data_IF_401183747444
#
_entry.id   IF_401183747444
#
_cell.length_a   1.000
_cell.length_b   1.000
_cell.length_c   1.000
_cell.angle_alpha   90.00
_cell.angle_beta   90.00
_cell.angle_gamma   90.00
#
_symmetry.space_group_name_H-M   'P 1'
#
loop_
_entity.id
_entity.type
_entity.pdbx_description
1 polymer ?
#
# COMPACT_ATOMS: atom_id res chain seq x y z
N UNK A 1 -7.47 -54.44 -24.04
CA UNK A 1 -6.55 -54.07 -23.68
C UNK A 1 -5.12 -53.91 -24.45
N UNK A 2 -4.40 -53.12 -24.72
CA UNK A 2 -3.10 -53.02 -25.72
C UNK A 2 -3.10 -52.03 -26.70
N UNK A 3 -3.79 -51.26 -27.24
CA UNK A 3 -4.03 -50.72 -28.75
C UNK A 3 -4.81 -49.47 -28.91
N UNK A 4 -4.77 -48.54 -27.18
CA UNK A 4 -5.06 -47.33 -27.38
C UNK A 4 -4.76 -45.90 -26.68
N UNK A 5 -3.29 -46.67 -25.84
CA UNK A 5 -2.60 -45.78 -25.38
C UNK A 5 -1.06 -45.98 -26.26
N UNK A 6 -1.17 -45.08 -27.46
CA UNK A 6 0.01 -44.23 -28.09
C UNK A 6 -0.42 -43.31 -28.95
N UNK A 7 -1.64 -42.18 -28.96
CA UNK A 7 -1.84 -40.90 -29.07
C UNK A 7 -1.90 -40.12 -28.57
N UNK A 8 -2.14 -40.20 -27.36
CA UNK A 8 -1.90 -39.04 -26.47
C UNK A 8 -0.61 -38.18 -25.80
N UNK A 9 0.54 -39.27 -26.00
CA UNK A 9 1.70 -38.61 -25.57
C UNK A 9 2.59 -37.65 -26.61
N UNK A 10 2.47 -37.89 -27.64
CA UNK A 10 2.74 -37.17 -28.77
C UNK A 10 2.49 -36.02 -28.79
N UNK A 11 1.49 -35.18 -28.69
CA UNK A 11 0.85 -33.70 -28.84
C UNK A 11 1.72 -32.69 -27.05
N UNK A 12 2.11 -33.35 -26.01
CA UNK A 12 2.63 -32.63 -24.96
C UNK A 12 4.08 -32.32 -25.00
N UNK A 13 4.57 -33.67 -25.81
CA UNK A 13 6.08 -33.27 -25.68
C UNK A 13 6.53 -32.26 -27.07
N UNK A 14 5.69 -32.32 -27.91
CA UNK A 14 5.78 -30.71 -29.28
C UNK A 14 5.91 -29.64 -28.50
N UNK A 15 4.70 -29.41 -27.33
CA UNK A 15 4.82 -28.08 -27.05
C UNK A 15 5.97 -27.58 -26.04
N UNK A 16 5.96 -28.75 -25.22
CA UNK A 16 7.31 -29.01 -24.26
C UNK A 16 8.76 -27.99 -25.41
N UNK A 17 8.77 -28.97 -26.24
CA UNK A 17 10.26 -28.64 -27.32
C UNK A 17 10.18 -27.39 -28.01
N UNK A 18 8.96 -26.82 -28.59
CA UNK A 18 7.96 -25.88 -29.29
C UNK A 18 9.02 -24.58 -27.78
N UNK A 19 8.44 -24.50 -26.62
CA UNK A 19 8.65 -24.01 -26.01
C UNK A 19 10.18 -23.51 -25.45
N UNK A 20 10.63 -24.54 -25.38
CA UNK A 20 12.27 -24.33 -25.05
C UNK A 20 12.99 -23.37 -26.27
N UNK A 21 13.05 -24.31 -27.50
CA UNK A 21 13.59 -23.37 -28.49
C UNK A 21 12.95 -22.27 -28.78
N UNK A 22 11.82 -21.43 -28.87
CA UNK A 22 11.79 -20.47 -28.69
C UNK A 22 12.14 -19.46 -27.56
N UNK A 23 11.78 -19.98 -26.60
CA UNK A 23 12.40 -18.85 -25.03
C UNK A 23 14.07 -18.37 -25.45
N UNK A 24 14.96 -19.36 -26.02
CA UNK A 24 16.72 -19.68 -26.26
C UNK A 24 16.66 -18.81 -27.13
N UNK A 25 15.95 -18.72 -28.50
CA UNK A 25 16.42 -17.95 -29.24
C UNK A 25 15.92 -16.45 -29.16
N UNK A 26 14.74 -16.14 -28.21
CA UNK A 26 14.58 -14.99 -27.78
C UNK A 26 15.59 -14.03 -26.61
N UNK A 27 15.95 -14.81 -26.17
CA UNK A 27 17.54 -14.41 -25.27
C UNK A 27 18.57 -14.20 -25.78
N UNK A 28 18.86 -15.22 -26.72
CA UNK A 28 20.09 -14.63 -27.61
C UNK A 28 19.74 -13.69 -28.28
N UNK A 29 18.70 -13.41 -29.02
CA UNK A 29 18.27 -12.00 -29.94
C UNK A 29 18.29 -10.64 -29.21
N UNK A 30 17.62 -10.86 -27.90
CA UNK A 30 17.04 -9.69 -27.35
C UNK A 30 18.27 -9.54 -25.86
N UNK A 31 18.88 -10.35 -25.29
CA UNK A 31 19.32 -10.65 -24.57
C UNK A 31 20.82 -9.45 -24.99
N UNK A 32 21.07 -9.21 -25.99
CA UNK A 32 22.76 -8.56 -26.11
C UNK A 32 22.03 -7.14 -26.26
N UNK A 33 20.49 -6.77 -26.86
CA UNK A 33 20.42 -5.49 -27.01
C UNK A 33 20.24 -4.52 -25.96
N UNK A 34 19.55 -5.56 -25.03
CA UNK A 34 18.99 -5.23 -24.12
C UNK A 34 20.45 -5.07 -22.89
N UNK A 35 21.42 -5.93 -22.81
CA UNK A 35 22.58 -5.61 -22.24
C UNK A 35 22.98 -4.43 -22.72
N UNK A 36 23.42 -4.04 -24.22
CA UNK A 36 23.72 -2.97 -24.76
C UNK A 36 23.13 -1.66 -24.28
N UNK A 37 21.71 -1.45 -24.04
CA UNK A 37 21.08 -0.20 -23.18
C UNK A 37 21.05 -0.04 -22.34
N UNK A 38 21.53 -1.21 -21.65
CA UNK A 38 22.16 -1.14 -20.15
C UNK A 38 23.11 -0.59 -19.64
N UNK A 39 24.24 -1.15 -20.34
CA UNK A 39 25.28 -0.46 -20.38
C UNK A 39 25.66 0.92 -20.98
N UNK A 40 24.87 1.47 -21.88
CA UNK A 40 24.55 2.77 -22.81
C UNK A 40 23.92 3.65 -21.42
N UNK A 41 23.28 2.53 -20.23
CA UNK A 41 22.67 3.82 -19.08
C UNK A 41 24.17 3.72 -18.06
N UNK A 42 24.36 2.95 -17.86
CA UNK A 42 25.29 3.02 -16.74
C UNK A 42 26.35 4.00 -16.97
N UNK A 43 26.98 3.91 -18.70
CA UNK A 43 27.62 5.26 -18.93
C UNK A 43 27.12 6.53 -18.93
N UNK A 44 25.52 6.79 -18.98
CA UNK A 44 25.04 7.81 -19.01
C UNK A 44 25.06 7.98 -17.27
N UNK A 45 24.62 7.45 -16.85
CA UNK A 45 24.82 7.72 -15.24
C UNK A 45 25.75 7.79 -14.58
N UNK A 46 26.82 7.55 -14.87
CA UNK A 46 28.01 7.69 -14.57
C UNK A 46 28.45 9.38 -15.05
N UNK A 47 27.89 9.63 -16.29
CA UNK A 47 28.18 11.10 -16.57
C UNK A 47 27.63 11.97 -15.60
N UNK A 48 26.32 12.02 -15.40
CA UNK A 48 25.43 12.72 -14.94
C UNK A 48 26.10 12.96 -13.34
N UNK A 49 26.26 11.58 -12.75
CA UNK A 49 27.29 11.96 -11.75
C UNK A 49 28.51 12.94 -11.36
N UNK A 50 29.34 12.65 -12.57
CA UNK A 50 30.27 13.65 -12.59
C UNK A 50 30.04 15.06 -12.92
N UNK A 51 28.82 15.40 -13.53
CA UNK A 51 28.38 16.21 -13.88
C UNK A 51 28.02 17.46 -12.45
N UNK A 52 26.97 16.44 -11.38
CA UNK A 52 26.74 16.72 -10.29
C UNK A 52 27.68 16.79 -9.19
N UNK A 53 29.05 16.41 -9.32
CA UNK A 53 29.71 16.54 -8.74
C UNK A 53 31.04 17.70 -8.60
N UNK A 54 31.04 17.70 -9.99
CA UNK A 54 31.37 19.31 -10.78
C UNK A 54 30.22 20.54 -10.19
N UNK A 55 29.52 19.97 -10.03
CA UNK A 55 28.53 21.26 -10.26
C UNK A 55 28.43 21.72 -8.16
N UNK A 56 28.30 20.84 -7.68
CA UNK A 56 28.55 20.61 -6.11
C UNK A 56 30.07 21.57 -6.00
N UNK A 57 31.20 21.15 -6.80
CA UNK A 57 32.65 21.58 -6.76
C UNK A 57 32.61 23.15 -6.77
N UNK A 58 31.57 23.42 -7.63
CA UNK A 58 31.57 24.79 -8.73
C UNK A 58 30.40 25.69 -7.45
N UNK A 59 29.91 25.34 -6.37
CA UNK A 59 29.18 25.98 -5.51
C UNK A 59 29.72 26.22 -4.11
N UNK A 60 30.89 26.07 -3.74
CA UNK A 60 31.28 26.25 -2.57
C UNK A 60 32.39 27.47 -2.49
N UNK A 61 32.52 27.78 -4.20
CA UNK A 61 33.69 28.87 -4.55
C UNK A 61 32.77 30.22 -4.24
N UNK A 62 31.70 30.40 -4.34
CA UNK A 62 30.56 31.18 -4.41
C UNK A 62 30.20 32.27 -2.64
N UNK A 63 30.00 31.15 -1.87
CA UNK A 63 29.39 31.23 -0.66
C UNK A 63 30.80 31.51 0.90
N UNK A 64 31.90 32.10 -0.05
CA UNK A 64 32.66 33.13 1.59
C UNK A 64 32.74 34.75 0.79
N UNK A 65 32.25 35.25 1.27
CA UNK A 65 32.18 36.69 1.37
C UNK A 65 30.67 37.20 1.29
N UNK A 66 30.16 37.81 2.18
CA UNK A 66 30.03 38.32 3.04
C UNK A 66 28.95 38.68 4.69
N UNK A 67 29.61 38.78 5.56
CA UNK A 67 29.04 39.44 6.80
C UNK A 67 29.39 41.21 6.75
N UNK A 68 27.88 41.62 7.30
CA UNK A 68 27.86 42.19 7.45
C UNK A 68 26.65 43.15 7.90
N UNK A 69 26.50 42.92 9.77
CA UNK A 69 25.52 43.90 10.12
C UNK A 69 24.47 45.17 9.43
N UNK A 70 22.92 44.68 10.33
CA UNK A 70 21.74 45.68 10.26
C UNK A 70 21.09 45.49 12.35
N UNK A 71 21.08 46.55 12.37
CA UNK A 71 21.07 47.33 14.00
C UNK A 71 19.49 47.29 14.81
N UNK A 72 19.39 46.61 15.61
CA UNK A 72 17.81 47.07 16.68
C UNK A 72 17.95 48.85 16.56
N UNK A 73 16.60 48.90 16.77
CA UNK A 73 15.87 49.88 17.78
C UNK A 73 14.86 49.08 18.42
N UNK A 74 14.92 50.06 19.52
CA UNK A 74 14.33 49.33 20.95
C UNK A 74 13.22 50.85 21.18
N UNK A 75 12.03 51.14 21.89
CA UNK A 75 10.99 51.45 21.97
C UNK A 75 10.02 51.29 22.31
N UNK A 76 8.95 51.16 23.50
CA UNK A 76 9.02 51.71 24.73
C UNK A 76 7.67 51.16 25.03
N UNK A 77 7.72 51.00 26.55
CA UNK A 77 6.29 50.78 27.41
C UNK A 77 5.16 51.26 27.52
N UNK A 78 4.07 50.91 27.45
CA UNK A 78 2.96 51.59 28.52
C UNK A 78 1.98 50.17 28.98
N UNK A 79 2.22 50.59 29.92
CA UNK A 79 0.52 49.58 30.86
C UNK A 79 -0.14 50.32 31.24
N UNK A 80 -1.40 49.93 31.79
CA UNK A 80 -2.60 49.70 31.44
C UNK A 80 -4.19 50.61 31.66
N UNK A 81 -4.87 50.70 31.18
CA UNK A 81 -6.41 50.90 31.40
C UNK A 81 -7.51 49.91 31.61
N UNK A 82 -8.09 49.95 32.67
CA UNK A 82 -8.95 49.34 33.62
C UNK A 82 -10.74 49.42 32.61
N UNK A 83 -11.10 48.19 32.55
CA UNK A 83 -12.73 48.46 32.31
C UNK A 83 -13.36 47.27 32.25
N UNK A 84 -14.48 47.07 33.34
CA UNK A 84 -15.93 46.62 33.49
C UNK A 84 -15.92 45.11 33.81
N UNK A 85 -15.74 44.73 34.95
CA UNK A 85 -16.56 43.04 35.42
C UNK A 85 -17.97 43.71 34.89
N UNK A 86 -18.57 43.14 33.99
CA UNK A 86 -20.07 42.80 34.15
C UNK A 86 -20.06 40.82 34.53
N UNK A 87 -20.33 40.70 35.41
CA UNK A 87 -21.02 39.46 35.90
C UNK A 87 -22.10 38.94 35.43
N UNK A 88 -22.17 38.40 34.07
CA UNK A 88 -23.22 37.31 34.09
C UNK A 88 -23.07 36.17 34.61
N UNK A 89 -24.50 35.71 34.71
CA UNK A 89 -25.06 34.75 35.56
C UNK A 89 -24.28 33.14 35.36
N UNK A 90 -23.68 32.67 36.46
CA UNK A 90 -22.79 31.02 35.85
C UNK A 90 -24.17 30.11 36.08
N UNK A 91 -23.48 29.65 34.20
CA UNK A 91 -24.01 28.63 33.83
C UNK A 91 -23.09 27.25 34.35
N UNK A 92 -23.80 26.18 34.79
CA UNK A 92 -23.43 25.32 34.93
C UNK A 92 -21.94 24.40 34.56
N UNK A 93 -20.93 24.37 35.24
CA UNK A 93 -19.74 24.29 34.93
C UNK A 93 -19.67 23.26 33.50
N UNK A 94 -18.56 23.43 32.94
CA UNK A 94 -18.25 22.48 31.79
C UNK A 94 -17.89 20.96 32.55
N UNK A 95 -18.77 20.34 32.00
CA UNK A 95 -18.67 18.72 32.66
C UNK A 95 -16.91 17.85 32.55
N UNK A 96 -16.03 17.88 33.91
CA UNK A 96 -15.05 17.49 33.84
C UNK A 96 -15.14 16.18 32.91
N UNK A 97 -13.82 16.27 32.06
CA UNK A 97 -14.03 14.93 31.15
C UNK A 97 -13.94 13.65 32.21
N UNK A 98 -13.62 13.13 33.34
CA UNK A 98 -13.89 12.03 34.18
C UNK A 98 -15.60 11.82 34.46
N UNK A 99 -16.03 13.08 33.84
CA UNK A 99 -17.35 13.13 34.63
C UNK A 99 -18.06 12.84 33.00
N UNK A 100 -17.83 13.14 32.20
CA UNK A 100 -18.23 12.95 30.71
C UNK A 100 -18.10 10.90 30.75
N UNK A 101 -17.02 10.75 31.22
CA UNK A 101 -16.44 9.21 30.79
C UNK A 101 -17.38 8.74 31.47
N UNK A 102 -17.57 8.62 32.93
CA UNK A 102 -18.92 8.28 33.88
C UNK A 102 -20.07 8.11 33.04
N UNK A 103 -20.58 9.27 32.73
CA UNK A 103 -21.43 9.12 32.02
C UNK A 103 -22.11 8.38 30.65
N UNK A 104 -21.03 8.67 30.20
CA UNK A 104 -20.36 7.49 29.20
C UNK A 104 -21.04 5.37 29.27
N UNK A 105 -20.41 5.72 29.88
CA UNK A 105 -20.39 3.92 30.88
C UNK A 105 -21.15 3.65 31.54
N UNK A 106 -22.24 4.85 32.06
CA UNK A 106 -23.44 4.49 32.91
C UNK A 106 -24.35 4.61 31.51
N UNK A 107 -24.74 5.33 30.63
CA UNK A 107 -24.77 4.72 29.45
C UNK A 107 -25.32 3.52 28.75
N UNK A 108 -24.12 2.99 28.49
CA UNK A 108 -24.04 1.97 28.25
C UNK A 108 -24.09 0.67 29.30
N UNK A 109 -24.64 0.79 30.29
CA UNK A 109 -24.55 -0.32 31.34
C UNK A 109 -26.16 -0.07 31.18
N UNK A 110 -26.55 0.92 31.55
CA UNK A 110 -27.91 0.89 32.54
C UNK A 110 -28.47 1.91 31.07
N UNK A 111 -28.48 2.14 29.74
CA UNK A 111 -29.17 3.17 28.82
C UNK A 111 -29.97 2.48 28.36
N UNK A 112 -31.27 3.11 28.01
CA UNK A 112 -32.16 2.13 26.85
C UNK A 112 -31.77 2.56 26.09
N UNK A 113 -32.30 2.08 24.25
CA UNK A 113 -32.28 2.25 22.86
C UNK A 113 -32.04 3.43 22.37
N UNK A 114 -32.28 4.55 23.08
CA UNK A 114 -31.89 6.37 22.96
C UNK A 114 -30.42 6.58 23.70
N UNK A 115 -30.14 5.82 24.17
CA UNK A 115 -28.70 6.06 24.97
C UNK A 115 -27.37 6.69 23.88
N UNK A 116 -27.49 5.67 22.66
CA UNK A 116 -26.32 5.70 22.09
C UNK A 116 -26.13 7.44 21.40
N UNK A 117 -27.10 8.28 21.09
CA UNK A 117 -26.96 9.93 20.86
C UNK A 117 -26.69 10.37 21.69
N UNK A 118 -26.85 10.37 22.84
CA UNK A 118 -26.22 10.73 23.94
C UNK A 118 -24.74 10.78 24.14
N UNK A 119 -24.72 9.11 24.25
CA UNK A 119 -23.56 8.63 24.26
C UNK A 119 -22.52 9.60 23.18
N UNK A 120 -22.87 9.25 21.74
CA UNK A 120 -21.97 10.19 20.24
C UNK A 120 -21.79 11.67 21.01
N UNK A 121 -23.06 12.46 21.44
CA UNK A 121 -22.58 13.44 22.23
C UNK A 121 -21.34 14.03 22.95
N UNK A 122 -21.62 13.10 24.01
CA UNK A 122 -20.45 12.99 24.86
C UNK A 122 -19.41 12.57 24.79
N UNK A 123 -18.82 11.80 23.31
CA UNK A 123 -17.95 11.68 22.79
C UNK A 123 -17.49 12.64 22.33
N UNK A 124 -18.18 13.21 21.22
CA UNK A 124 -17.40 15.11 20.91
C UNK A 124 -17.35 16.11 21.90
N UNK A 125 -17.55 16.18 23.07
CA UNK A 125 -17.91 16.73 24.21
C UNK A 125 -15.98 16.49 24.35
N UNK A 126 -15.89 15.02 24.84
CA UNK A 126 -14.43 14.86 24.57
C UNK A 126 -13.84 15.46 24.01
N UNK A 127 -13.40 15.27 22.98
CA UNK A 127 -12.86 15.67 21.71
C UNK A 127 -13.16 17.42 21.92
N UNK A 128 -13.92 18.52 21.96
CA UNK A 128 -14.14 19.49 22.42
C UNK A 128 -13.36 19.72 23.44
N UNK A 129 -13.10 19.08 24.79
CA UNK A 129 -12.69 19.27 26.00
C UNK A 129 -10.66 19.27 25.53
N UNK A 130 -10.46 19.00 24.35
CA UNK A 130 -8.92 18.78 23.96
C UNK A 130 -7.89 17.82 25.02
N UNK A 131 -6.94 17.91 25.05
CA UNK A 131 -5.98 17.59 25.73
C UNK A 131 -6.10 17.20 27.28
N UNK A 132 -7.29 17.93 27.80
CA UNK A 132 -7.62 17.64 29.22
C UNK A 132 -8.33 16.40 29.18
N UNK A 133 -8.89 15.88 28.23
CA UNK A 133 -9.91 14.74 28.23
C UNK A 133 -8.74 13.65 28.38
N UNK A 134 -7.25 13.87 27.90
CA UNK A 134 -6.30 12.69 28.19
C UNK A 134 -6.61 11.49 29.15
N UNK A 135 -6.18 12.36 30.37
CA UNK A 135 -5.80 11.39 31.03
C UNK A 135 -7.39 10.68 31.21
N UNK A 136 -8.08 11.15 31.57
CA UNK A 136 -9.56 10.48 31.87
C UNK A 136 -9.47 9.35 31.02
N UNK A 137 -9.28 9.40 29.41
CA UNK A 137 -9.43 8.36 28.66
C UNK A 137 -8.45 7.41 28.83
N UNK A 138 -6.81 7.98 28.99
CA UNK A 138 -5.53 6.64 28.91
C UNK A 138 -6.40 6.18 30.72
N UNK A 139 -6.74 6.52 32.15
CA UNK A 139 -7.16 5.95 33.06
C UNK A 139 -8.33 4.74 32.57
N UNK A 140 -9.15 4.99 31.44
CA UNK A 140 -10.28 4.43 31.16
C UNK A 140 -9.47 2.92 30.63
N UNK A 141 -8.67 3.49 29.41
CA UNK A 141 -8.07 2.81 28.34
C UNK A 141 -7.04 1.53 29.41
N UNK A 142 -6.65 1.84 30.46
CA UNK A 142 -5.47 1.49 31.26
C UNK A 142 -6.53 0.17 32.12
N UNK A 143 -7.49 0.68 32.33
CA UNK A 143 -8.42 -0.80 33.10
C UNK A 143 -8.84 -2.12 32.33
N UNK A 144 -8.78 -2.00 31.03
CA UNK A 144 -9.07 -3.06 29.96
C UNK A 144 -10.48 -3.40 29.71
N UNK A 145 -11.44 -2.41 30.56
CA UNK A 145 -12.78 -2.75 30.20
C UNK A 145 -13.18 -2.29 28.72
N UNK A 146 -14.03 -2.90 28.29
CA UNK A 146 -14.52 -2.83 27.04
C UNK A 146 -15.42 -3.15 26.70
N UNK A 147 -16.65 -1.84 27.10
CA UNK A 147 -18.13 -1.83 26.66
C UNK A 147 -18.72 -2.05 25.26
N UNK A 148 -19.06 -3.11 24.85
CA UNK A 148 -19.98 -3.21 23.61
C UNK A 148 -20.46 -1.78 23.38
N UNK A 149 -20.32 -1.03 22.50
CA UNK A 149 -21.63 -0.12 21.82
C UNK A 149 -22.93 -0.62 20.74
N UNK A 150 -24.06 -0.25 21.00
CA UNK A 150 -25.12 -0.86 20.34
C UNK A 150 -25.03 0.10 18.72
N UNK A 151 -24.63 -0.85 17.89
CA UNK A 151 -24.89 -0.43 16.25
C UNK A 151 -25.35 -0.33 15.68
N UNK A 152 -26.65 0.39 16.10
CA UNK A 152 -27.95 0.85 15.86
C UNK A 152 -28.15 1.78 14.69
N UNK A 153 -27.63 1.15 13.57
CA UNK A 153 -27.94 1.85 12.71
C UNK A 153 -27.79 1.49 11.00
N UNK A 154 -28.66 0.48 10.60
CA UNK A 154 -28.90 0.06 9.01
C UNK A 154 -28.86 1.63 8.45
N UNK A 155 -27.68 2.46 8.30
CA UNK A 155 -28.07 3.75 7.11
C UNK A 155 -26.92 3.86 6.42
N UNK A 156 -27.08 3.85 4.80
CA UNK A 156 -25.96 4.01 4.49
C UNK A 156 -25.78 5.45 4.06
N UNK A 157 -24.53 6.02 4.89
CA UNK A 157 -23.68 7.18 4.86
C UNK A 157 -23.96 8.40 5.68
N UNK A 158 -23.50 7.98 6.83
CA UNK A 158 -22.80 9.03 7.81
C UNK A 158 -21.60 8.99 8.24
N UNK A 159 -20.31 9.88 8.30
CA UNK A 159 -19.15 10.09 8.36
C UNK A 159 -18.93 10.10 9.86
N UNK A 160 -18.52 8.88 10.63
CA UNK A 160 -17.67 9.32 11.88
C UNK A 160 -17.60 8.04 12.95
N UNK A 161 -18.79 7.20 13.41
CA UNK A 161 -18.82 6.32 13.88
C UNK A 161 -18.96 4.92 13.39
N UNK A 162 -17.99 4.06 13.99
CA UNK A 162 -17.40 3.02 13.51
C UNK A 162 -17.59 1.39 14.30
N UNK A 163 -17.56 2.23 15.99
CA UNK A 163 -16.85 1.22 16.26
C UNK A 163 -18.28 0.65 17.46
N UNK A 164 -17.77 -1.09 17.39
CA UNK A 164 -18.46 -2.19 18.56
C UNK A 164 -18.15 -2.03 19.69
N UNK A 165 -17.18 -1.02 19.74
CA UNK A 165 -16.90 -1.02 21.47
C UNK A 165 -16.34 -0.05 22.33
N UNK A 166 -16.75 0.42 22.96
CA UNK A 166 -15.94 2.21 23.56
C UNK A 166 -14.56 2.59 23.51
N UNK A 167 -14.01 0.94 24.04
CA UNK A 167 -12.30 1.59 23.92
C UNK A 167 -11.79 1.81 22.33
N UNK A 168 -12.51 1.34 20.81
CA UNK A 168 -12.53 1.79 20.33
C UNK A 168 -12.79 3.05 19.75
N UNK A 169 -14.19 3.58 20.21
CA UNK A 169 -14.51 5.19 20.17
C UNK A 169 -13.58 6.03 21.09
N UNK A 170 -12.80 5.61 21.76
CA UNK A 170 -12.37 6.49 22.76
C UNK A 170 -10.82 6.90 22.41
N UNK A 171 -10.34 5.99 21.43
CA UNK A 171 -9.10 5.62 20.45
C UNK A 171 -9.27 6.84 19.66
N UNK A 172 -10.40 6.45 19.01
CA UNK A 172 -10.44 7.47 17.80
C UNK A 172 -10.64 9.03 18.35
N UNK A 173 -11.33 9.71 19.52
CA UNK A 173 -11.29 10.22 20.33
C UNK A 173 -9.89 10.83 20.50
N UNK A 174 -8.44 9.93 21.23
CA UNK A 174 -7.59 10.87 21.67
C UNK A 174 -7.05 10.89 19.91
N UNK A 175 -7.24 10.08 18.50
CA UNK A 175 -6.70 10.31 17.30
C UNK A 175 -7.35 11.96 16.77
N UNK A 176 -8.76 12.22 17.16
CA UNK A 176 -9.22 13.60 17.31
C UNK A 176 -8.79 14.43 17.28
N UNK A 177 -8.50 13.78 19.38
CA UNK A 177 -7.73 15.27 19.78
C UNK A 177 -6.34 15.95 19.26
N UNK A 178 -5.63 14.45 19.02
CA UNK A 178 -4.07 14.82 18.29
C UNK A 178 -2.93 15.65 19.27
N UNK A 179 -1.86 16.29 18.62
CA UNK A 179 -1.03 16.26 19.71
C UNK A 179 0.05 15.24 20.35
N UNK A 180 1.37 16.40 20.62
CA UNK A 180 2.12 14.71 21.43
C UNK A 180 1.35 14.43 22.53
N UNK A 181 0.78 14.72 23.24
CA UNK A 181 0.23 13.98 24.58
C UNK A 181 -0.84 12.95 24.02
N UNK A 182 -1.50 13.19 23.00
CA UNK A 182 -2.60 12.09 22.43
C UNK A 182 -1.27 11.24 21.66
N UNK A 183 0.03 11.10 20.97
CA UNK A 183 0.63 10.46 20.58
C UNK A 183 1.11 9.56 21.50
N UNK A 184 1.65 9.88 22.90
CA UNK A 184 2.05 9.39 24.04
C UNK A 184 0.95 8.42 24.61
N UNK A 185 -0.12 8.56 24.27
CA UNK A 185 -1.55 7.57 24.89
C UNK A 185 -1.74 6.64 24.07
N UNK A 186 -1.61 6.95 22.78
CA UNK A 186 -1.40 5.74 21.68
C UNK A 186 -0.28 4.87 21.67
N UNK A 187 0.74 5.40 21.67
CA UNK A 187 2.11 4.92 21.41
C UNK A 187 2.27 4.09 22.71
N UNK A 188 1.58 4.06 24.14
CA UNK A 188 1.58 3.51 25.86
C UNK A 188 0.56 2.72 25.33
N UNK A 189 -1.03 2.87 24.79
CA UNK A 189 -1.68 1.75 24.41
C UNK A 189 -1.34 0.45 23.09
N UNK A 190 -0.79 1.37 22.31
CA UNK A 190 -0.15 0.36 21.64
C UNK A 190 0.71 -1.53 22.15
N UNK A 191 1.45 -0.89 23.33
CA UNK A 191 1.76 -2.06 23.95
C UNK A 191 1.22 -3.36 24.41
N UNK A 192 -0.09 -2.64 24.82
CA UNK A 192 -1.52 -3.39 25.24
C UNK A 192 -2.20 -3.48 24.52
N UNK A 193 -2.44 -3.15 23.24
CA UNK A 193 -3.58 -3.67 22.32
C UNK A 193 -4.66 -4.72 22.39
N UNK A 194 -5.51 -4.83 22.53
CA UNK A 194 -6.06 -5.90 22.83
C UNK A 194 -6.98 -7.04 21.78
N UNK A 195 -6.29 -6.64 21.02
CA UNK A 195 -6.43 -7.56 19.32
C UNK A 195 -5.10 -7.23 18.53
N UNK A 196 -4.95 -8.07 17.53
CA UNK A 196 -4.06 -7.75 16.50
C UNK A 196 -4.24 -6.21 15.18
N UNK A 197 -5.58 -6.27 15.40
CA UNK A 197 -6.52 -4.89 14.59
C UNK A 197 -6.34 -3.92 15.39
N UNK A 198 -6.40 -3.87 16.49
CA UNK A 198 -5.74 -2.67 17.40
C UNK A 198 -4.66 -1.86 17.51
N UNK A 199 -3.81 -2.69 17.54
CA UNK A 199 -2.43 -2.95 17.26
C UNK A 199 -2.24 -1.97 15.80
N UNK A 200 -2.51 -2.98 14.74
CA UNK A 200 -2.20 -2.14 13.71
C UNK A 200 -2.92 -0.78 13.37
N UNK A 201 -3.58 -0.51 13.49
CA UNK A 201 -4.76 0.92 13.40
C UNK A 201 -4.01 2.05 14.33
N UNK A 202 -3.35 1.33 16.03
CA UNK A 202 -2.96 2.18 16.84
C UNK A 202 -0.91 2.61 15.77
N UNK A 203 -0.34 1.57 15.24
CA UNK A 203 0.79 2.14 14.55
C UNK A 203 0.59 2.59 13.39
N UNK A 204 -0.74 2.78 12.36
CA UNK A 204 -1.18 3.73 11.21
C UNK A 204 -1.52 4.89 11.63
N UNK A 205 -2.26 5.42 12.85
CA UNK A 205 -2.59 6.26 13.63
C UNK A 205 -1.50 6.91 13.44
N UNK A 206 -0.23 6.55 15.09
CA UNK A 206 0.82 7.20 15.25
C UNK A 206 2.07 7.42 14.08
N UNK A 207 1.77 6.47 12.75
CA UNK A 207 2.60 7.03 11.32
C UNK A 207 1.65 8.14 10.56
N UNK A 208 0.36 8.50 10.82
CA UNK A 208 0.43 9.70 10.29
C UNK A 208 -0.19 10.64 11.04
N UNK A 209 0.37 10.89 12.58
CA UNK A 209 0.08 11.39 13.32
C UNK A 209 1.82 12.68 13.32
N UNK A 210 2.53 11.66 13.56
CA UNK A 210 3.91 11.60 13.41
C UNK A 210 4.91 10.73 12.85
N UNK A 211 5.23 10.75 11.53
CA UNK A 211 5.68 9.94 10.97
C UNK A 211 7.00 9.80 11.09
N UNK A 212 7.38 8.25 11.48
CA UNK A 212 8.49 7.71 11.69
C UNK A 212 8.73 7.59 13.17
N UNK A 213 8.19 8.74 14.17
CA UNK A 213 8.56 8.70 15.53
C UNK A 213 8.41 7.75 16.58
N UNK A 214 7.65 6.43 15.83
CA UNK A 214 7.19 5.60 16.82
C UNK A 214 7.06 4.34 16.03
N UNK A 215 8.33 4.31 15.06
CA UNK A 215 8.57 3.34 14.44
C UNK A 215 9.02 1.80 15.10
N UNK A 216 10.30 2.46 16.01
CA UNK A 216 10.90 1.52 16.61
C UNK A 216 9.99 0.47 17.66
N UNK A 217 9.13 1.66 18.54
CA UNK A 217 8.08 0.90 19.16
C UNK A 217 7.26 0.14 18.85
N UNK A 218 6.34 0.41 17.56
CA UNK A 218 5.46 -0.69 16.83
C UNK A 218 6.18 -1.63 16.40
N UNK A 219 7.22 -1.60 15.60
CA UNK A 219 7.92 -2.91 14.84
C UNK A 219 8.88 -3.68 16.33
N UNK A 220 9.16 -3.47 17.92
CA UNK A 220 9.10 -4.22 18.49
C UNK A 220 7.61 -5.31 19.35
N UNK A 221 6.45 -4.41 19.26
CA UNK A 221 5.36 -4.81 20.11
C UNK A 221 5.07 -5.94 19.10
N UNK A 222 4.98 -5.72 17.43
CA UNK A 222 4.44 -6.44 16.24
C UNK A 222 5.32 -7.73 17.00
N UNK A 223 7.18 -7.90 16.68
CA UNK A 223 7.89 -8.95 17.03
C UNK A 223 7.41 -9.63 18.07
N UNK A 224 6.75 -8.95 19.08
CA UNK A 224 6.87 -9.57 20.36
C UNK A 224 5.23 -10.25 20.45
N UNK A 225 4.62 -10.18 19.20
CA UNK A 225 3.47 -10.63 19.65
C UNK A 225 3.21 -11.90 18.21
N UNK A 226 4.30 -11.79 17.58
CA UNK A 226 4.43 -12.59 16.31
C UNK A 226 5.29 -14.43 16.94
N UNK A 227 6.15 -13.78 17.94
CA UNK A 227 6.81 -14.50 18.68
C UNK A 227 5.51 -15.26 19.73
N UNK A 228 4.81 -14.48 19.80
CA UNK A 228 3.39 -15.27 20.72
C UNK A 228 2.61 -16.12 20.07
N UNK A 229 2.28 -15.43 18.90
CA UNK A 229 1.33 -16.33 17.91
C UNK A 229 1.88 -17.66 17.69
N UNK A 230 3.54 -18.45 17.30
CA UNK A 230 3.54 -19.38 17.25
C UNK A 230 2.75 -20.48 18.53
N UNK A 231 2.21 -19.69 19.71
CA UNK A 231 1.94 -21.38 20.25
C UNK A 231 0.58 -20.50 20.50
N UNK A 232 -0.64 -19.69 20.05
CA UNK A 232 -1.77 -19.76 20.50
C UNK A 232 -2.72 -19.83 19.21
N UNK A 233 -1.68 -20.08 17.84
CA UNK A 233 -2.46 -19.99 16.74
C UNK A 233 -3.37 -18.41 16.22
N UNK A 234 -2.51 -17.62 16.43
CA UNK A 234 -3.64 -16.17 16.27
C UNK A 234 -3.42 -15.81 15.01
N UNK A 235 -3.92 -14.84 14.54
CA UNK A 235 -3.58 -14.27 12.97
C UNK A 235 -2.28 -13.38 12.92
N UNK A 236 -1.23 -13.96 12.24
CA UNK A 236 0.36 -13.30 11.89
C UNK A 236 -0.31 -11.52 11.23
N UNK A 237 -1.20 -11.96 10.40
CA UNK A 237 -1.43 -10.50 9.28
C UNK A 237 -1.20 -9.14 9.59
N UNK A 238 -1.77 -8.81 10.52
CA UNK A 238 -2.00 -7.53 11.06
C UNK A 238 -0.61 -6.88 11.70
N UNK A 239 0.41 -7.83 12.40
CA UNK A 239 1.50 -7.53 12.68
C UNK A 239 2.50 -7.41 11.22
N UNK A 240 2.58 -8.52 10.27
CA UNK A 240 3.34 -7.92 9.39
C UNK A 240 3.13 -7.14 8.87
N UNK A 241 1.88 -6.66 8.45
CA UNK A 241 1.08 -5.46 7.80
C UNK A 241 2.36 -4.12 8.31
N UNK A 242 2.19 -4.28 9.90
CA UNK A 242 3.15 -3.18 10.43
C UNK A 242 4.43 -2.99 10.05
N UNK A 243 5.08 -4.72 10.15
CA UNK A 243 6.90 -4.96 9.87
C UNK A 243 7.51 -4.21 8.49
N UNK A 244 5.78 -4.80 7.45
CA UNK A 244 5.82 -4.46 6.30
C UNK A 244 5.81 -2.62 5.63
N UNK A 245 4.74 -2.11 6.64
CA UNK A 245 4.97 -0.25 6.81
C UNK A 245 6.33 0.01 6.67
N UNK A 246 6.91 -0.24 7.92
CA UNK A 246 8.37 0.18 8.19
C UNK A 246 9.39 -0.44 7.84
N UNK A 247 9.26 -1.53 6.77
CA UNK A 247 10.60 -1.79 5.84
C UNK A 247 11.12 -3.14 6.54
N UNK A 248 10.70 -3.85 7.58
CA UNK A 248 11.53 -4.08 8.92
C UNK A 248 11.61 -5.76 7.88
N UNK A 249 12.64 -6.27 7.50
CA UNK A 249 13.13 -7.05 6.79
C UNK A 249 13.44 -8.79 8.02
N UNK A 250 13.08 -8.62 9.02
CA UNK A 250 13.60 -9.98 9.84
C UNK A 250 12.47 -11.23 9.86
N UNK A 251 11.62 -10.73 9.37
CA UNK A 251 10.10 -12.09 9.15
C UNK A 251 10.55 -12.71 7.48
N UNK A 252 11.40 -12.26 6.66
CA UNK A 252 11.44 -12.64 5.17
C UNK A 252 11.51 -13.79 4.88
N UNK A 253 11.81 -14.50 5.73
CA UNK A 253 12.73 -16.06 6.00
C UNK A 253 11.22 -17.15 6.44
N UNK A 254 11.09 -16.31 7.25
CA UNK A 254 9.19 -17.36 7.54
C UNK A 254 8.48 -16.79 6.85
N UNK A 255 7.91 -15.44 6.28
CA UNK A 255 7.38 -15.17 5.03
C UNK A 255 7.37 -16.19 4.38
N UNK A 256 8.47 -16.25 3.69
CA UNK A 256 9.20 -17.18 2.57
C UNK A 256 8.17 -18.54 2.80
N UNK A 257 8.81 -19.11 3.92
CA UNK A 257 8.17 -20.36 4.12
C UNK A 257 6.81 -20.58 4.58
N UNK A 258 6.24 -19.81 4.28
CA UNK A 258 4.73 -19.46 4.63
C UNK A 258 3.64 -19.19 3.71
N UNK A 259 4.40 -19.01 2.05
CA UNK A 259 3.90 -18.53 0.99
C UNK A 259 2.95 -19.43 0.53
N UNK A 260 2.96 -20.80 0.96
CA UNK A 260 2.02 -21.57 0.17
C UNK A 260 1.24 -22.40 1.16
N UNK A 261 -0.12 -21.75 1.21
CA UNK A 261 -0.61 -22.57 2.40
C UNK A 261 -0.86 -24.38 1.34
N UNK A 262 -1.16 -24.97 2.86
CA UNK A 262 -1.65 -26.54 2.89
C UNK A 262 -2.85 -26.63 1.82
N UNK A 263 -3.46 -26.08 1.42
CA UNK A 263 -4.79 -26.08 0.61
C UNK A 263 -4.58 -25.66 -0.78
N UNK A 264 -3.00 -25.45 -1.14
CA UNK A 264 -2.57 -24.79 -2.32
C UNK A 264 -2.83 -23.38 -2.55
N UNK A 265 -3.14 -22.67 -1.92
CA UNK A 265 -3.00 -21.03 -2.21
C UNK A 265 -2.48 -20.10 -1.98
N UNK A 266 -1.84 -19.06 -2.05
CA UNK A 266 -1.00 -18.35 -1.31
C UNK A 266 -1.59 -17.58 -0.07
N UNK A 267 -0.55 -18.04 0.92
CA UNK A 267 -0.71 -16.58 1.51
C UNK A 267 -0.61 -15.05 1.95
N UNK A 268 -1.61 -14.68 1.58
CA UNK A 268 -1.84 -13.31 1.11
C UNK A 268 -1.14 -12.17 1.89
N UNK A 269 -1.29 -12.45 3.05
CA UNK A 269 -0.53 -11.57 4.51
C UNK A 269 1.22 -11.55 4.09
N UNK A 270 1.53 -13.08 4.09
CA UNK A 270 3.18 -13.19 3.45
C UNK A 270 3.12 -12.31 2.64
N UNK A 271 2.64 -12.72 1.69
CA UNK A 271 2.67 -12.31 0.06
C UNK A 271 3.23 -10.44 0.23
N UNK A 272 2.14 -9.96 0.83
CA UNK A 272 1.55 -8.69 1.00
C UNK A 272 3.09 -7.98 1.52
N UNK A 273 3.30 -8.80 2.83
CA UNK A 273 5.02 -8.10 3.46
C UNK A 273 5.85 -8.60 2.72
N UNK A 274 6.55 -9.73 1.79
CA UNK A 274 6.90 -9.90 1.53
C UNK A 274 7.86 -8.63 0.15
N UNK A 275 6.56 -8.04 -0.69
CA UNK A 275 6.19 -7.12 -1.41
C UNK A 275 6.84 -5.68 -1.22
N UNK A 276 6.09 -5.63 0.35
CA UNK A 276 6.31 -4.05 1.03
C UNK A 276 8.15 -4.02 1.27
N UNK A 277 8.77 -5.09 1.75
CA UNK A 277 9.85 -5.34 2.56
C UNK A 277 10.99 -5.37 1.61
N UNK A 278 10.76 -6.05 0.43
CA UNK A 278 11.72 -6.75 -0.51
C UNK A 278 11.48 -5.56 -1.97
N UNK A 279 10.60 -5.60 -2.28
CA UNK A 279 10.24 -4.56 -3.63
C UNK A 279 10.31 -5.31 -4.95
N UNK A 280 11.45 -4.99 -5.55
CA UNK A 280 11.69 -5.72 -6.77
C UNK A 280 12.30 -6.70 -6.01
N UNK A 281 13.29 -7.21 -5.36
CA UNK A 281 13.39 -8.26 -4.59
C UNK A 281 12.80 -9.25 -4.28
N UNK A 282 11.35 -9.11 -4.32
CA UNK A 282 10.29 -9.64 -4.40
C UNK A 282 10.26 -10.79 -5.80
N UNK A 283 10.44 -10.40 -7.11
CA UNK A 283 10.39 -11.06 -8.10
C UNK A 283 11.12 -12.46 -8.10
N UNK A 284 11.92 -12.89 -8.13
CA UNK A 284 12.50 -14.01 -7.95
C UNK A 284 11.81 -15.02 -6.91
N UNK A 285 11.35 -14.67 -6.11
CA UNK A 285 10.36 -15.22 -4.67
C UNK A 285 9.42 -15.78 -5.67
N UNK A 286 8.57 -14.55 -6.34
CA UNK A 286 7.48 -14.75 -7.38
C UNK A 286 7.50 -16.01 -8.05
N UNK A 287 9.06 -15.49 -9.43
CA UNK A 287 8.98 -16.29 -9.75
C UNK A 287 9.02 -17.94 -9.35
N UNK A 288 9.95 -18.46 -8.62
CA UNK A 288 9.87 -19.72 -7.77
C UNK A 288 8.70 -20.59 -7.41
N UNK A 289 7.65 -19.37 -6.92
CA UNK A 289 6.39 -19.52 -6.27
C UNK A 289 5.09 -19.81 -7.94
N UNK A 290 5.62 -19.40 -8.89
CA UNK A 290 5.05 -19.36 -10.00
C UNK A 290 4.75 -20.65 -10.65
N UNK A 291 6.24 -21.03 -10.58
CA UNK A 291 6.50 -22.52 -11.17
C UNK A 291 6.37 -23.74 -10.14
N UNK A 292 5.96 -23.28 -8.84
CA UNK A 292 5.58 -24.47 -7.75
C UNK A 292 4.15 -25.30 -7.84
N UNK A 293 4.45 -26.85 -7.99
CA UNK A 293 3.92 -27.02 -8.60
C UNK A 293 2.26 -27.83 -7.46
N UNK A 294 2.96 -26.80 -6.36
CA UNK A 294 1.56 -27.10 -5.26
C UNK A 294 0.65 -25.83 -4.93
N UNK A 295 1.02 -25.09 -6.25
CA UNK A 295 -0.39 -24.29 -6.30
C UNK A 295 -1.55 -24.53 -7.19
N UNK A 296 -2.31 -24.29 -7.07
CA UNK A 296 -3.66 -25.34 -7.34
C UNK A 296 -4.57 -24.48 -7.62
N UNK A 297 -4.75 -23.51 -6.80
CA UNK A 297 -5.61 -22.31 -6.98
C UNK A 297 -5.46 -21.15 -8.16
N UNK A 298 -6.56 -21.18 -9.13
CA UNK A 298 -5.51 -20.64 -10.69
C UNK A 298 -5.04 -18.55 -10.51
N UNK A 299 -6.61 -18.34 -9.23
CA UNK A 299 -5.94 -16.83 -9.02
C UNK A 299 -4.90 -16.54 -8.16
N UNK A 300 -4.05 -17.78 -7.54
CA UNK A 300 -2.44 -17.31 -7.24
C UNK A 300 -1.78 -17.17 -8.16
N UNK A 301 -1.90 -17.55 -9.31
CA UNK A 301 -1.04 -17.21 -10.97
C UNK A 301 -1.61 -16.09 -10.83
N UNK A 302 -2.90 -15.45 -11.18
CA UNK A 302 -3.25 -14.29 -11.02
C UNK A 302 -2.59 -13.47 -10.68
N UNK A 303 -2.41 -13.36 -9.07
CA UNK A 303 -1.89 -12.75 -8.14
C UNK A 303 -0.19 -11.98 -8.65
N UNK A 304 0.23 -13.13 -8.41
CA UNK A 304 1.53 -13.03 -8.76
C UNK A 304 2.03 -12.60 -10.16
N UNK A 305 1.34 -12.79 -11.32
CA UNK A 305 1.21 -12.21 -12.52
C UNK A 305 1.53 -10.85 -12.27
N UNK A 306 0.25 -10.08 -11.37
CA UNK A 306 -0.02 -8.59 -11.33
C UNK A 306 0.89 -7.78 -10.37
N UNK A 307 1.82 -8.81 -9.61
CA UNK A 307 2.70 -8.44 -8.80
C UNK A 307 3.62 -7.42 -10.07
N UNK A 308 3.91 -8.80 -11.15
CA UNK A 308 4.88 -9.07 -11.69
C UNK A 308 5.16 -8.04 -13.26
N UNK A 309 3.66 -7.23 -13.44
CA UNK A 309 3.20 -6.48 -14.48
C UNK A 309 3.88 -5.02 -14.03
N UNK A 310 4.08 -4.47 -12.90
CA UNK A 310 4.89 -3.02 -12.84
C UNK A 310 6.29 -3.48 -13.43
N UNK A 311 7.03 -4.62 -13.58
CA UNK A 311 8.77 -5.07 -13.50
C UNK A 311 8.59 -5.34 -15.14
N UNK A 312 7.39 -5.53 -15.91
CA UNK A 312 7.54 -5.85 -16.75
C UNK A 312 8.12 -4.27 -18.02
N UNK A 313 8.96 -5.19 -19.00
CA UNK A 313 10.30 -4.38 -19.52
C UNK A 313 11.37 -4.13 -18.89
N UNK A 314 11.38 -4.24 -17.54
CA UNK A 314 12.59 -3.79 -16.09
C UNK A 314 13.19 -5.30 -15.84
N UNK A 315 12.61 -6.24 -15.57
CA UNK A 315 13.09 -7.91 -14.95
C UNK A 315 13.02 -8.53 -16.15
N UNK A 316 13.64 -9.46 -16.46
CA UNK A 316 13.29 -10.65 -17.11
C UNK A 316 12.74 -11.52 -16.59
N UNK A 317 12.42 -12.09 -15.07
CA UNK A 317 11.63 -12.85 -14.45
C UNK A 317 10.13 -12.22 -14.79
N UNK A 318 10.32 -10.89 -14.69
CA UNK A 318 8.67 -10.03 -14.74
C UNK A 318 7.89 -10.27 -15.88
N UNK A 319 9.00 -10.30 -17.27
CA UNK A 319 8.53 -10.74 -18.36
C UNK A 319 8.26 -11.86 -18.88
N UNK A 320 9.04 -13.20 -18.28
CA UNK A 320 8.40 -14.27 -18.26
C UNK A 320 6.85 -14.69 -18.06
N UNK A 321 6.78 -14.28 -16.65
CA UNK A 321 5.70 -14.37 -15.81
C UNK A 321 4.64 -13.75 -16.33
N UNK A 322 4.70 -12.65 -16.78
CA UNK A 322 3.02 -11.98 -17.51
C UNK A 322 3.51 -12.87 -18.69
N UNK A 323 4.41 -12.75 -19.31
CA UNK A 323 3.97 -13.45 -20.62
C UNK A 323 3.67 -15.12 -21.10
N UNK A 324 3.62 -15.36 -19.88
CA UNK A 324 2.69 -17.42 -19.36
C UNK A 324 1.32 -16.98 -19.08
N UNK A 325 1.42 -15.59 -18.04
CA UNK A 325 0.26 -15.82 -18.12
C UNK A 325 -0.91 -15.02 -18.99
N UNK A 326 -0.35 -13.97 -20.00
CA UNK A 326 -1.15 -13.78 -20.74
C UNK A 326 -1.34 -14.22 -21.89
N UNK A 327 -0.92 -15.72 -22.19
CA UNK A 327 -1.05 -16.68 -22.67
C UNK A 327 -1.74 -17.83 -22.34
N UNK A 328 -1.59 -18.05 -21.13
CA UNK A 328 -2.66 -19.06 -20.42
C UNK A 328 -4.26 -19.36 -20.69
N UNK A 329 -4.18 -20.35 -21.56
CA UNK A 329 -5.84 -20.37 -21.03
C UNK A 329 -6.52 -21.05 -20.21
N UNK A 330 -5.80 -21.43 -19.18
CA UNK A 330 -6.57 -21.66 -18.27
C UNK A 330 -7.43 -20.30 -16.75
N UNK A 331 -6.56 -19.17 -17.79
CA UNK A 331 -6.80 -18.08 -16.67
C UNK A 331 -8.20 -17.31 -17.20
N UNK A 332 -9.18 -16.89 -16.94
CA UNK A 332 -10.62 -15.67 -17.71
C UNK A 332 -9.62 -15.26 -18.89
N UNK A 333 -10.48 -14.79 -19.61
CA UNK A 333 -10.32 -13.86 -20.98
C UNK A 333 -10.02 -12.46 -20.69
N UNK A 334 -11.15 -12.07 -19.50
CA UNK A 334 -10.74 -10.84 -18.42
C UNK A 334 -9.58 -10.79 -17.67
N UNK A 335 -9.11 -11.76 -17.39
CA UNK A 335 -8.05 -11.68 -16.68
C UNK A 335 -6.44 -11.24 -17.57
N UNK A 336 -6.57 -12.05 -18.62
CA UNK A 336 -5.72 -11.91 -19.45
C UNK A 336 -5.57 -10.50 -19.97
N UNK A 337 -6.91 -9.86 -20.52
CA UNK A 337 -6.91 -8.90 -21.21
C UNK A 337 -6.58 -7.65 -19.89
N UNK A 338 -6.71 -7.56 -18.78
CA UNK A 338 -6.11 -6.95 -17.90
C UNK A 338 -4.78 -6.78 -17.37
N UNK A 339 -4.21 -7.98 -17.51
CA UNK A 339 -2.91 -7.79 -17.71
C UNK A 339 -2.07 -7.50 -18.65
N UNK A 340 -3.02 -7.46 -19.83
CA UNK A 340 -2.06 -6.41 -20.91
C UNK A 340 -2.32 -4.68 -20.94
N UNK A 341 -3.72 -4.63 -20.66
CA UNK A 341 -4.18 -3.28 -20.30
C UNK A 341 -3.35 -2.60 -19.53
N UNK A 342 -2.88 -3.05 -18.12
CA UNK A 342 -1.81 -2.64 -17.50
C UNK A 342 -0.77 -2.67 -17.48
N UNK A 343 -0.02 -3.05 -18.93
CA UNK A 343 1.27 -2.35 -19.24
C UNK A 343 0.84 -0.89 -19.50
N UNK A 344 -0.10 -0.47 -20.14
CA UNK A 344 -0.12 1.48 -20.35
C UNK A 344 -0.03 2.01 -18.78
N UNK A 345 -0.09 1.13 -17.90
CA UNK A 345 -0.59 2.27 -17.02
C UNK A 345 0.38 1.96 -15.15
N UNK A 346 1.33 0.62 -15.07
CA UNK A 346 2.16 0.25 -14.41
C UNK A 346 3.34 0.92 -14.54
N UNK A 347 4.32 1.21 -13.57
CA UNK A 347 5.17 1.48 -13.67
C UNK A 347 6.11 2.85 -14.81
N UNK A 348 4.75 3.16 -14.64
CA UNK A 348 5.12 4.86 -15.09
C UNK A 348 4.76 5.72 -14.27
N UNK A 349 5.72 6.76 -13.92
CA UNK A 349 5.41 8.06 -13.06
C UNK A 349 3.76 9.28 -13.39
N UNK A 350 4.15 9.53 -14.64
CA UNK A 350 3.18 10.86 -14.79
C UNK A 350 3.29 10.20 -16.56
N UNK A 351 1.91 9.72 -16.99
CA UNK A 351 1.74 9.31 -18.54
C UNK A 351 1.33 10.66 -19.29
N UNK A 352 1.18 11.27 -18.80
CA UNK A 352 0.58 12.95 -19.36
C UNK A 352 2.38 13.56 -19.37
N UNK A 353 2.85 13.45 -19.24
CA UNK A 353 4.29 14.36 -18.65
C UNK A 353 5.66 13.19 -18.53
N UNK A 354 5.73 12.09 -19.61
CA UNK A 354 6.50 11.29 -19.23
C UNK A 354 8.39 11.67 -19.67
N UNK A 355 8.82 11.05 -18.45
CA UNK A 355 9.90 10.89 -18.39
C UNK A 355 10.74 10.44 -19.58
N UNK A 356 12.11 10.77 -19.80
CA UNK A 356 12.98 9.64 -20.74
C UNK A 356 13.12 8.40 -19.96
N UNK A 357 13.03 8.03 -18.84
CA UNK A 357 12.76 6.82 -18.59
C UNK A 357 11.11 5.79 -18.70
N UNK A 358 10.20 6.67 -18.59
CA UNK A 358 8.89 6.48 -19.28
C UNK A 358 9.08 6.06 -20.03
N UNK A 359 9.24 7.01 -21.33
CA UNK A 359 9.64 6.74 -23.19
C UNK A 359 10.15 5.68 -23.42
N UNK A 360 11.19 5.14 -22.48
CA UNK A 360 12.45 3.38 -22.92
C UNK A 360 11.75 2.52 -22.51
N UNK A 361 10.78 2.70 -21.28
CA UNK A 361 9.91 1.87 -20.60
C UNK A 361 8.68 1.31 -21.85
N UNK A 362 7.98 2.56 -21.97
CA UNK A 362 7.63 2.29 -23.08
C UNK A 362 7.50 1.55 -24.54
N UNK A 363 8.67 1.81 -24.98
CA UNK A 363 9.50 1.61 -26.27
C UNK A 363 10.05 0.01 -25.82
N UNK A 364 10.30 -0.61 -24.61
CA UNK A 364 10.45 -2.14 -24.56
C UNK A 364 9.13 -2.79 -24.56
N UNK A 365 7.69 -2.72 -23.59
CA UNK A 365 6.78 -3.25 -23.69
C UNK A 365 6.13 -2.81 -24.84
N UNK A 366 6.59 -2.14 -26.00
CA UNK A 366 5.81 -2.36 -27.51
C UNK A 366 6.08 -3.49 -27.85
N UNK A 367 7.61 -3.72 -27.79
CA UNK A 367 8.67 -4.42 -28.47
C UNK A 367 7.84 -6.24 -28.03
N UNK A 368 8.05 -6.22 -26.63
CA UNK A 368 7.36 -7.34 -26.09
C UNK A 368 5.63 -7.52 -26.37
N UNK A 369 5.05 -6.18 -26.30
CA UNK A 369 3.40 -7.16 -27.14
C UNK A 369 3.33 -7.26 -28.50
N UNK A 370 4.67 -6.51 -29.19
CA UNK A 370 4.80 -7.30 -30.56
C UNK A 370 5.28 -8.59 -30.71
N UNK A 371 5.59 -9.05 -29.65
CA UNK A 371 5.60 -10.81 -29.50
C UNK A 371 4.91 -11.42 -29.26
N UNK A 372 3.72 -10.77 -28.37
CA UNK A 372 2.84 -11.45 -27.77
C UNK A 372 1.70 -11.37 -28.95
N UNK A 373 1.49 -10.36 -29.80
CA UNK A 373 0.68 -10.32 -30.73
C UNK A 373 0.95 -11.50 -31.88
N UNK A 374 2.37 -11.77 -32.40
CA UNK A 374 2.92 -12.72 -33.15
C UNK A 374 2.11 -14.08 -32.72
N UNK A 375 2.59 -14.65 -31.25
CA UNK A 375 1.33 -15.99 -31.21
C UNK A 375 -0.28 -15.56 -31.09
N UNK A 376 -0.71 -14.61 -30.22
CA UNK A 376 -2.06 -14.74 -30.54
C UNK A 376 -3.14 -14.25 -31.86
N UNK A 377 -2.36 -15.83 -33.01
CA UNK A 377 -3.50 -15.36 -34.16
C UNK A 377 -4.38 -15.74 -33.81
N UNK A 378 -5.44 -15.11 -33.97
CA UNK A 378 -7.32 -15.74 -34.02
C UNK A 378 -7.63 -15.19 -32.41
N UNK A 379 -6.72 -14.73 -31.79
CA UNK A 379 -7.48 -14.61 -30.33
C UNK A 379 -8.33 -13.37 -29.87
N UNK A 380 -9.39 -13.55 -29.19
CA UNK A 380 -10.46 -11.95 -28.41
C UNK A 380 -9.28 -11.06 -28.16
N UNK A 381 -8.17 -11.47 -27.59
CA UNK A 381 -7.11 -10.89 -26.67
C UNK A 381 -6.44 -9.57 -27.57
N UNK A 382 -6.42 -10.16 -28.68
CA UNK A 382 -5.75 -9.54 -30.51
C UNK A 382 -5.92 -8.21 -30.43
N UNK A 383 -7.74 -7.76 -30.33
CA UNK A 383 -7.58 -5.73 -30.16
C UNK A 383 -7.00 -5.48 -28.79
N UNK A 384 -7.18 -6.23 -27.68
CA UNK A 384 -6.73 -5.44 -26.29
C UNK A 384 -5.32 -5.16 -26.51
N UNK A 385 -4.63 -6.49 -26.91
CA UNK A 385 -2.82 -6.16 -27.29
C UNK A 385 -3.06 -5.12 -28.23
N UNK A 386 -3.41 -4.28 -29.35
CA UNK A 386 -3.28 -3.35 -29.99
C UNK A 386 -4.07 -1.88 -29.39
N UNK A 387 -5.09 -1.70 -29.02
CA UNK A 387 -5.72 -1.00 -28.21
C UNK A 387 -4.14 -0.52 -27.19
N UNK A 388 -3.60 -1.22 -26.35
CA UNK A 388 -2.51 -0.93 -25.37
C UNK A 388 -1.35 -0.84 -26.53
N UNK A 389 -0.99 -0.87 -27.26
CA UNK A 389 0.39 -0.45 -28.15
C UNK A 389 -0.14 0.79 -28.69
N UNK A 390 -1.41 1.11 -29.45
CA UNK A 390 -1.18 2.73 -29.28
C UNK A 390 -1.26 3.43 -28.22
N UNK A 391 -1.62 3.12 -27.35
CA UNK A 391 -1.33 4.00 -25.50
C UNK A 391 -0.42 3.86 -25.44
N UNK A 392 0.65 3.16 -25.37
CA UNK A 392 2.25 3.17 -25.34
C UNK A 392 2.85 3.90 -26.54
N UNK A 393 2.47 3.93 -27.45
CA UNK A 393 3.21 4.53 -28.64
C UNK A 393 2.88 6.14 -28.44
N UNK A 394 1.69 6.56 -27.75
CA UNK A 394 1.14 8.01 -27.71
C UNK A 394 2.17 7.88 -26.11
N UNK A 395 2.77 7.57 -25.38
CA UNK A 395 4.22 7.93 -24.53
C UNK A 395 5.58 7.87 -25.11
N UNK A 396 5.59 7.24 -25.98
CA UNK A 396 6.91 7.51 -26.72
C UNK A 396 6.70 8.57 -27.94
N UNK A 397 5.77 9.18 -28.54
CA UNK A 397 5.79 10.13 -29.17
C UNK A 397 3.91 10.56 -29.60
N UNK A 398 4.01 11.53 -28.45
CA UNK A 398 2.48 12.17 -27.83
C UNK A 398 1.84 13.01 -29.14
N UNK A 399 2.04 13.08 -30.62
CA UNK A 399 1.35 13.78 -31.45
C UNK A 399 0.67 12.01 -32.42
N UNK A 400 0.97 11.14 -31.65
CA UNK A 400 0.12 9.74 -32.12
C UNK A 400 -0.97 9.77 -31.00
N UNK A 401 -1.23 10.65 -30.24
CA UNK A 401 -2.90 10.74 -29.48
C UNK A 401 -4.01 11.05 -30.09
N UNK A 402 -3.82 11.73 -31.55
CA UNK A 402 -5.28 11.89 -32.61
C UNK A 402 -5.98 10.44 -32.88
N UNK A 403 -4.68 10.11 -32.97
CA UNK A 403 -5.18 8.24 -33.21
C UNK A 403 -5.63 7.16 -32.59
N UNK A 404 -6.11 7.64 -30.62
CA UNK A 404 -6.35 7.03 -30.03
C UNK A 404 -8.00 6.65 -30.20
N UNK A 405 -8.57 5.30 -30.42
CA UNK A 405 -9.97 5.35 -30.70
C UNK A 405 -11.13 5.87 -29.34
N UNK A 406 -11.68 6.83 -29.67
CA UNK A 406 -12.62 7.35 -28.69
C UNK A 406 -12.67 6.76 -27.58
N UNK A 407 -12.81 7.06 -26.29
CA UNK A 407 -12.89 6.02 -24.77
C UNK A 407 -14.49 6.10 -25.06
N UNK A 408 -14.58 4.15 -24.92
CA UNK A 408 -15.65 3.75 -24.82
C UNK A 408 -16.89 4.62 -24.05
N UNK A 409 -17.61 5.20 -23.64
CA UNK A 409 -18.17 6.30 -22.48
C UNK A 409 -19.07 4.73 -21.70
N UNK A 410 -18.62 4.75 -20.17
CA UNK A 410 -18.84 3.88 -19.49
C UNK A 410 -20.48 3.70 -19.82
N UNK A 411 -20.98 1.93 -20.26
CA UNK A 411 -22.08 1.74 -20.29
C UNK A 411 -22.60 1.39 -18.91
N UNK A 412 -23.70 2.48 -18.94
CA UNK A 412 -24.68 2.84 -17.32
C UNK A 412 -25.06 1.27 -17.84
N UNK A 413 -24.91 0.47 -17.04
CA UNK A 413 -25.72 -0.53 -16.53
C UNK A 413 -27.17 -0.26 -16.11
N UNK A 414 -28.10 -0.87 -16.55
CA UNK A 414 -29.62 -0.66 -16.66
C UNK A 414 -29.36 -1.40 -15.03
N UNK A 415 -30.21 -0.90 -14.17
CA UNK A 415 -30.11 -1.08 -12.45
C UNK A 415 -30.51 -2.45 -12.61
#
# INVERSE_FOLDING_TARGET
MKKVILFIVSVTGAFALGYFISGQRWHRHYGAEIQRLQQEWEQQAAVLENSRLQTRQGKVITERGSAASQTVPQATMATPKAGGAVAAPVQAGPSNPREILARIVELQKNGGPNSQRAVQRLLSDLVLAGPQSLAAIQEYLASGEDLKLDTQAKGKGAPGGKGGSLRQELLQVVMEIGGEQAEQVLAQTMSQAASPQEMLRLAQALEKMAPGKYQQAAVTAAHTQLANISQTKGDPGPYLEILGMYGDRSYVEQAQAALVQPDGRINKNALDYLQNVLHQDVLPVAQQLFQDGRLTDPKAREELARLATEYVGMADAANQMWYQSALNPELPDKTRERLIRELEKKGFQDPKNPTPQDVQLAQVRLQILDGLRAQMQASPQVTVVDETRLRLAVIVDPNLRQNLPANPKPNKIPR
#
